data_IF_342849232641
#
_entry.id   IF_342849232641
#
_cell.length_a   1.000
_cell.length_b   1.000
_cell.length_c   1.000
_cell.angle_alpha   90.00
_cell.angle_beta   90.00
_cell.angle_gamma   90.00
#
_symmetry.space_group_name_H-M   'P 1'
#
loop_
_entity.id
_entity.type
_entity.pdbx_description
1 polymer ?
#
# COMPACT_ATOMS: atom_id res chain seq x y z
N UNK A 1 49.08 -31.47 8.75
CA UNK A 1 48.09 -30.64 6.91
C UNK A 1 46.77 -31.12 7.71
N UNK A 2 46.52 -29.37 7.83
CA UNK A 2 44.76 -28.75 7.65
C UNK A 2 43.66 -29.12 6.35
N UNK A 3 42.83 -30.08 6.69
CA UNK A 3 42.19 -30.40 5.69
C UNK A 3 40.33 -29.94 6.61
N UNK A 4 40.02 -29.40 7.20
CA UNK A 4 38.90 -29.04 8.01
C UNK A 4 37.96 -29.26 6.50
N UNK A 5 36.74 -30.04 6.95
CA UNK A 5 35.35 -29.94 5.74
C UNK A 5 35.08 -28.43 5.51
N UNK A 6 35.51 -27.99 4.03
CA UNK A 6 35.10 -26.88 3.73
C UNK A 6 33.56 -27.31 3.42
N UNK A 7 32.43 -26.63 3.92
CA UNK A 7 31.05 -26.91 3.93
C UNK A 7 30.74 -25.67 3.16
N UNK A 8 31.11 -25.68 2.25
CA UNK A 8 30.63 -24.43 1.12
C UNK A 8 29.08 -24.59 1.20
N UNK A 9 28.25 -23.45 1.54
CA UNK A 9 26.98 -23.78 1.41
C UNK A 9 26.70 -23.68 -0.35
N UNK A 10 26.29 -24.53 -0.63
CA UNK A 10 25.88 -24.68 -2.36
C UNK A 10 24.44 -23.99 -2.50
N UNK A 11 24.77 -22.55 -2.72
CA UNK A 11 23.45 -21.36 -2.51
C UNK A 11 22.57 -21.71 -3.73
N UNK A 12 21.89 -22.54 -4.05
CA UNK A 12 21.27 -22.94 -4.95
C UNK A 12 19.72 -22.55 -4.53
N UNK A 13 19.42 -23.43 -3.04
CA UNK A 13 17.74 -23.69 -2.62
C UNK A 13 17.84 -22.63 -2.09
N UNK A 14 16.38 -22.01 -2.53
CA UNK A 14 15.51 -20.51 -1.92
C UNK A 14 15.76 -20.59 -0.66
N UNK A 15 16.39 -20.46 0.84
CA UNK A 15 16.04 -21.16 2.09
C UNK A 15 14.92 -20.08 2.83
N UNK A 16 14.34 -20.60 2.55
CA UNK A 16 13.40 -19.87 3.84
C UNK A 16 13.79 -20.11 5.18
N UNK A 17 14.38 -19.16 5.95
CA UNK A 17 14.56 -19.26 7.12
C UNK A 17 13.18 -19.12 7.82
N UNK A 18 13.69 -19.28 9.41
CA UNK A 18 12.59 -18.56 10.14
C UNK A 18 13.11 -17.50 10.85
N UNK A 19 12.66 -16.93 11.87
CA UNK A 19 12.69 -15.76 12.36
C UNK A 19 14.09 -15.98 13.13
N UNK A 20 13.89 -16.83 14.20
CA UNK A 20 15.26 -17.37 14.87
C UNK A 20 16.42 -17.60 14.56
N UNK A 21 16.30 -18.35 12.72
CA UNK A 21 17.58 -18.27 11.88
C UNK A 21 17.86 -16.72 11.44
N UNK A 22 17.53 -16.02 11.18
CA UNK A 22 17.42 -14.90 10.36
C UNK A 22 18.17 -14.20 11.63
N UNK A 23 17.41 -14.41 13.07
CA UNK A 23 18.05 -13.38 13.88
C UNK A 23 19.87 -13.70 14.08
N UNK A 24 20.30 -15.08 14.39
CA UNK A 24 21.25 -15.93 14.23
C UNK A 24 22.10 -15.15 13.55
N UNK A 25 22.04 -14.99 11.94
CA UNK A 25 22.64 -14.23 10.84
C UNK A 25 22.63 -12.71 10.93
N UNK A 26 21.39 -12.13 10.92
CA UNK A 26 21.70 -11.06 11.10
C UNK A 26 22.51 -10.34 12.81
N UNK A 27 22.47 -11.28 13.64
CA UNK A 27 23.29 -10.41 15.06
C UNK A 27 22.21 -9.81 15.72
N UNK A 28 20.71 -9.84 15.48
CA UNK A 28 19.75 -9.24 16.58
C UNK A 28 18.71 -10.33 17.10
N UNK A 29 18.16 -9.63 18.05
CA UNK A 29 16.96 -10.66 18.49
C UNK A 29 16.01 -11.18 17.79
N UNK A 30 15.36 -12.23 17.85
CA UNK A 30 14.31 -12.37 16.82
C UNK A 30 13.08 -11.80 17.67
N UNK A 31 12.95 -11.36 18.68
CA UNK A 31 11.94 -10.00 18.73
C UNK A 31 11.63 -8.39 17.97
N UNK A 32 13.13 -8.28 17.76
CA UNK A 32 13.34 -7.47 16.40
C UNK A 32 13.27 -7.74 15.01
N UNK A 33 13.39 -8.67 14.74
CA UNK A 33 13.08 -9.46 13.25
C UNK A 33 11.71 -9.42 13.50
N UNK A 34 10.92 -9.54 14.38
CA UNK A 34 9.26 -9.84 13.68
C UNK A 34 8.45 -8.54 14.18
N UNK A 35 9.61 -7.40 15.15
CA UNK A 35 8.92 -6.12 15.32
C UNK A 35 9.52 -5.23 13.28
N UNK A 36 10.54 -5.41 12.86
CA UNK A 36 10.69 -5.21 12.00
C UNK A 36 10.05 -5.49 10.74
N UNK A 37 9.84 -6.98 10.70
CA UNK A 37 8.56 -7.64 9.31
C UNK A 37 7.38 -7.11 9.93
N UNK A 38 6.66 -6.60 10.98
CA UNK A 38 5.45 -6.04 11.87
C UNK A 38 5.24 -4.54 10.91
N UNK A 39 6.25 -4.16 11.26
CA UNK A 39 6.43 -2.60 10.79
C UNK A 39 6.79 -2.35 9.23
N UNK A 40 7.30 -3.46 8.13
CA UNK A 40 7.47 -4.21 6.90
C UNK A 40 8.98 -3.75 5.96
N UNK A 41 9.45 -3.08 7.44
CA UNK A 41 11.03 -2.63 6.91
C UNK A 41 11.70 -3.85 6.40
N UNK A 42 11.60 -5.19 6.46
CA UNK A 42 12.07 -6.71 5.61
C UNK A 42 10.67 -6.91 5.01
N UNK A 43 11.00 -7.72 4.18
CA UNK A 43 10.00 -8.87 3.55
C UNK A 43 9.83 -9.82 4.24
N UNK A 44 8.64 -10.40 4.31
CA UNK A 44 8.21 -11.51 5.12
C UNK A 44 7.35 -12.30 4.46
N UNK A 45 6.99 -13.43 4.49
CA UNK A 45 6.33 -14.14 3.92
C UNK A 45 5.20 -14.57 5.39
N UNK A 46 3.95 -14.26 5.00
CA UNK A 46 3.17 -15.13 6.44
C UNK A 46 2.48 -16.46 5.55
N UNK A 47 2.32 -17.48 6.28
CA UNK A 47 1.65 -18.50 5.83
C UNK A 47 0.44 -19.00 6.31
N UNK A 48 0.82 -18.19 7.75
CA UNK A 48 -0.73 -18.83 8.87
C UNK A 48 0.00 -17.05 9.61
N UNK A 49 -0.98 -16.51 10.34
CA UNK A 49 -1.06 -15.84 11.11
C UNK A 49 -0.01 -15.60 12.40
N UNK A 50 0.63 -16.59 12.51
CA UNK A 50 1.67 -17.06 13.49
C UNK A 50 2.82 -17.15 13.16
N UNK A 51 3.06 -18.24 11.66
CA UNK A 51 4.40 -18.68 11.13
C UNK A 51 4.50 -17.69 10.27
N UNK A 52 5.78 -16.91 9.82
CA UNK A 52 6.32 -16.19 9.35
C UNK A 52 7.69 -16.60 8.89
N UNK A 53 8.04 -16.62 7.35
CA UNK A 53 9.57 -16.97 6.60
C UNK A 53 9.98 -15.99 6.05
N UNK A 54 11.03 -15.97 5.83
CA UNK A 54 11.91 -14.31 5.64
C UNK A 54 13.07 -14.90 4.42
N UNK A 55 12.96 -14.21 3.07
CA UNK A 55 13.84 -14.73 1.92
C UNK A 55 15.27 -13.90 2.40
N UNK A 56 16.61 -14.77 2.61
CA UNK A 56 17.58 -13.78 3.38
C UNK A 56 17.81 -13.07 2.13
N UNK A 57 18.09 -13.58 0.93
CA UNK A 57 18.45 -12.43 -0.07
C UNK A 57 17.22 -10.96 -0.31
N UNK A 58 16.59 -10.92 0.14
CA UNK A 58 14.87 -9.93 -0.26
C UNK A 58 15.66 -9.17 1.31
N UNK A 59 15.66 -9.92 1.87
CA UNK A 59 15.58 -8.88 3.15
C UNK A 59 17.07 -8.71 3.51
N UNK A 60 18.39 -8.55 2.90
CA UNK A 60 19.41 -8.13 2.46
C UNK A 60 19.51 -7.02 1.74
N UNK A 61 18.75 -7.62 0.22
CA UNK A 61 18.48 -6.18 -0.66
C UNK A 61 17.62 -5.08 0.35
N UNK A 62 16.52 -5.51 0.72
CA UNK A 62 15.50 -4.19 1.82
C UNK A 62 16.45 -3.45 2.67
N UNK A 63 17.14 -3.95 3.17
CA UNK A 63 17.98 -3.61 4.40
C UNK A 63 19.01 -2.64 3.71
N UNK A 64 19.68 -2.96 2.54
CA UNK A 64 20.71 -2.19 1.69
C UNK A 64 19.51 -0.93 0.66
N UNK A 65 18.45 -0.73 0.62
CA UNK A 65 17.48 0.06 -0.70
C UNK A 65 16.68 0.80 1.04
N UNK A 66 17.03 0.24 2.09
CA UNK A 66 15.74 0.40 3.25
C UNK A 66 15.83 1.45 3.74
N UNK A 67 16.77 2.75 3.32
CA UNK A 67 16.81 4.32 3.61
C UNK A 67 15.08 5.05 3.34
N UNK A 68 14.34 4.33 2.30
CA UNK A 68 13.05 5.63 1.85
C UNK A 68 11.82 4.77 2.97
N UNK A 69 11.42 5.86 3.11
CA UNK A 69 10.15 5.90 3.98
C UNK A 69 9.15 5.24 3.18
N UNK A 70 8.43 4.37 3.81
CA UNK A 70 7.01 3.60 3.49
C UNK A 70 5.84 4.37 3.00
N UNK A 71 5.25 4.44 2.39
CA UNK A 71 3.97 5.03 1.35
C UNK A 71 2.90 4.43 2.00
N UNK A 72 2.35 4.67 3.50
CA UNK A 72 1.20 3.78 4.08
C UNK A 72 0.04 3.64 2.82
N UNK A 73 -0.09 2.98 2.10
CA UNK A 73 -1.34 2.49 1.51
C UNK A 73 -2.19 2.51 2.76
N UNK A 74 -3.02 2.83 3.39
CA UNK A 74 -4.37 3.55 4.30
C UNK A 74 -5.52 2.47 2.93
N UNK A 75 -5.76 1.44 2.93
CA UNK A 75 -7.11 1.32 2.27
C UNK A 75 -7.89 1.86 2.96
N UNK A 76 -9.28 2.69 3.03
CA UNK A 76 -9.29 3.84 3.45
C UNK A 76 -10.55 4.23 2.33
N UNK A 77 -11.78 3.54 2.05
CA UNK A 77 -13.16 3.56 1.90
C UNK A 77 -13.35 4.83 0.61
N UNK A 78 -13.59 3.66 -0.74
CA UNK A 78 -15.32 4.47 -1.24
C UNK A 78 -15.13 6.13 -1.08
N UNK A 79 -14.46 6.49 -2.38
CA UNK A 79 -14.60 7.65 -2.35
C UNK A 79 -14.61 8.29 -4.34
N UNK A 80 -16.12 7.44 -4.32
CA UNK A 80 -16.45 7.60 -5.69
C UNK A 80 -16.79 9.06 -6.31
N UNK A 81 -16.11 10.13 -5.93
CA UNK A 81 -16.64 11.43 -5.53
C UNK A 81 -15.52 12.71 -6.35
N UNK A 82 -14.97 12.45 -6.49
CA UNK A 82 -13.63 13.18 -6.99
C UNK A 82 -13.01 13.23 -8.12
N UNK A 83 -13.11 12.86 -9.16
CA UNK A 83 -12.98 12.52 -10.38
C UNK A 83 -13.65 13.83 -11.19
N UNK A 84 -12.86 14.96 -10.79
CA UNK A 84 -13.15 16.19 -11.85
C UNK A 84 -13.25 16.05 -12.85
N UNK A 85 -14.37 15.95 -14.10
CA UNK A 85 -13.98 15.48 -15.17
C UNK A 85 -13.48 16.61 -15.75
N UNK A 86 -13.07 16.23 -17.14
CA UNK A 86 -12.08 17.68 -17.75
C UNK A 86 -12.95 18.59 -18.74
N UNK A 87 -14.05 18.23 -18.60
CA UNK A 87 -15.01 19.30 -18.87
C UNK A 87 -15.54 20.43 -18.38
N UNK A 88 -14.93 19.72 -17.05
CA UNK A 88 -15.17 21.36 -15.80
C UNK A 88 -13.85 22.06 -15.71
N UNK A 89 -13.08 22.34 -16.58
CA UNK A 89 -11.98 22.56 -16.63
C UNK A 89 -12.12 23.80 -17.89
N UNK A 90 -13.02 23.51 -18.80
CA UNK A 90 -13.26 23.94 -20.06
C UNK A 90 -14.11 25.00 -20.39
N UNK A 91 -15.06 25.28 -19.54
CA UNK A 91 -16.24 26.62 -19.76
C UNK A 91 -15.98 27.57 -18.90
N UNK A 92 -15.02 28.37 -19.35
CA UNK A 92 -14.87 29.89 -19.12
C UNK A 92 -16.09 30.55 -19.72
N UNK A 93 -16.65 30.84 -19.04
CA UNK A 93 -17.63 32.19 -19.82
C UNK A 93 -17.10 33.35 -19.86
N UNK A 94 -17.20 34.22 -21.13
CA UNK A 94 -16.95 35.48 -21.31
C UNK A 94 -18.13 36.66 -20.48
N UNK A 95 -17.30 37.10 -19.48
CA UNK A 95 -17.70 38.26 -18.62
C UNK A 95 -18.16 39.85 -19.28
N UNK A 96 -19.26 39.78 -19.72
CA UNK A 96 -19.75 41.09 -19.34
C UNK A 96 -21.36 40.78 -19.72
N UNK A 97 -21.95 41.77 -18.82
CA UNK A 97 -23.75 42.30 -18.90
C UNK A 97 -23.93 42.80 -20.05
N UNK A 98 -25.11 42.82 -20.34
CA UNK A 98 -26.31 43.63 -20.42
C UNK A 98 -27.68 43.38 -20.80
N UNK A 99 -28.89 43.70 -20.81
CA UNK A 99 -30.05 43.31 -21.40
C UNK A 99 -31.49 42.27 -20.93
N UNK A 100 -31.39 43.03 -20.08
CA UNK A 100 -33.28 42.97 -20.37
C UNK A 100 -34.01 41.60 -20.84
N UNK A 101 -34.96 41.05 -19.75
CA UNK A 101 -36.76 40.99 -19.67
C UNK A 101 -36.62 40.40 -20.84
N UNK A 102 -37.45 39.18 -20.53
CA UNK A 102 -39.37 38.52 -20.42
C UNK A 102 -39.73 37.76 -19.93
N UNK A 103 -40.50 37.45 -19.36
CA UNK A 103 -41.79 36.09 -19.10
C UNK A 103 -41.54 34.92 -19.76
N UNK A 104 -41.73 33.95 -19.31
CA UNK A 104 -43.22 33.59 -19.18
C UNK A 104 -43.24 31.94 -18.48
N UNK A 105 -44.14 31.92 -17.14
CA UNK A 105 -45.07 30.84 -16.67
C UNK A 105 -45.03 29.56 -17.54
N UNK A 106 -45.33 28.36 -16.62
CA UNK A 106 -46.19 27.42 -16.67
C UNK A 106 -44.96 25.91 -15.66
N UNK A 107 -45.45 25.54 -14.40
CA UNK A 107 -46.69 24.84 -13.95
C UNK A 107 -46.60 23.41 -15.14
N UNK A 108 -46.30 22.33 -13.37
CA UNK A 108 -46.87 21.15 -13.19
C UNK A 108 -46.11 20.57 -11.89
N UNK A 109 -46.52 20.49 -10.85
CA UNK A 109 -47.80 19.97 -10.43
C UNK A 109 -47.21 18.45 -10.65
N UNK A 110 -47.00 17.39 -9.55
CA UNK A 110 -47.50 15.97 -8.80
C UNK A 110 -46.18 15.34 -7.98
N UNK A 111 -46.99 15.58 -6.50
CA UNK A 111 -47.68 14.58 -5.31
C UNK A 111 -47.63 13.46 -5.72
N UNK A 112 -46.74 12.80 -4.90
CA UNK A 112 -47.35 11.49 -3.71
C UNK A 112 -45.98 11.13 -3.15
N UNK A 113 -46.15 11.37 -1.81
CA UNK A 113 -46.49 10.44 -0.77
C UNK A 113 -45.57 9.05 -0.43
N UNK A 114 -44.62 9.39 0.91
CA UNK A 114 -44.62 8.42 2.20
C UNK A 114 -45.39 7.03 1.87
N UNK A 115 -44.30 6.65 2.45
CA UNK A 115 -44.76 4.88 3.13
C UNK A 115 -44.69 4.77 4.30
N UNK A 116 -45.19 4.42 5.01
CA UNK A 116 -45.21 3.58 6.40
C UNK A 116 -45.29 2.33 6.03
#
# INVERSE_FOLDING_TARGET
MNDAPTNIPETTREEFLTARQLAVILQVSERTVQRLAQSGRIPAIRITPRIMRFHLQAVCDALNAGSRPRVRRTVDEQSEDSQLSFTDLLWQPPIDNSHQKTRTSQKSKRKKAVSL
#
